data_IF_626108795506
#
_entry.id   IF_626108795506
#
_cell.length_a   1.000
_cell.length_b   1.000
_cell.length_c   1.000
_cell.angle_alpha   90.00
_cell.angle_beta   90.00
_cell.angle_gamma   90.00
#
_symmetry.space_group_name_H-M   'P 1'
#
loop_
_entity.id
_entity.type
_entity.pdbx_description
1 polymer ?
#
# COMPACT_ATOMS: atom_id res chain seq x y z
N UNK A 1 4.39 -2.01 13.89
CA UNK A 1 4.56 -0.71 13.92
C UNK A 1 4.75 -1.16 11.92
N UNK A 2 4.05 0.33 11.45
CA UNK A 2 3.42 0.63 10.01
C UNK A 2 4.14 -0.10 8.89
N UNK A 3 5.80 0.13 8.80
CA UNK A 3 6.76 -0.66 8.16
C UNK A 3 6.67 -2.21 7.62
N UNK A 4 6.81 -2.72 8.94
CA UNK A 4 6.76 -3.99 8.58
C UNK A 4 5.43 -4.72 8.22
N UNK A 5 4.23 -3.27 7.97
CA UNK A 5 2.82 -4.14 7.50
C UNK A 5 3.25 -3.99 5.88
N UNK A 6 4.39 -2.85 5.67
CA UNK A 6 4.42 -2.51 4.35
C UNK A 6 5.29 -3.83 3.61
N UNK A 7 6.02 -4.00 4.26
CA UNK A 7 6.92 -5.28 3.81
C UNK A 7 6.33 -6.52 4.09
N UNK A 8 4.99 -6.70 5.09
CA UNK A 8 4.74 -7.83 4.75
C UNK A 8 3.25 -7.83 3.36
N UNK A 9 3.06 -6.75 2.84
CA UNK A 9 2.30 -6.47 1.41
C UNK A 9 2.91 -6.72 0.87
N UNK A 10 4.20 -5.95 0.66
CA UNK A 10 5.19 -6.29 -0.42
C UNK A 10 5.57 -7.62 -0.59
N UNK A 11 5.34 -8.64 -0.35
CA UNK A 11 5.85 -10.51 0.01
C UNK A 11 4.94 -10.78 -0.99
N UNK A 12 3.65 -9.92 -1.06
CA UNK A 12 1.98 -10.33 -1.81
C UNK A 12 2.67 -10.52 -3.48
N UNK A 13 3.24 -9.26 -3.73
CA UNK A 13 4.30 -9.11 -5.16
C UNK A 13 5.22 -10.48 -5.69
N UNK A 14 5.59 -11.14 -4.84
CA UNK A 14 6.68 -11.95 -5.14
C UNK A 14 6.86 -12.57 -6.52
N UNK A 15 5.64 -13.25 -7.06
CA UNK A 15 5.00 -13.99 -7.90
C UNK A 15 5.36 -13.41 -9.36
N UNK A 16 5.01 -12.09 -9.55
CA UNK A 16 3.93 -11.12 -10.50
C UNK A 16 4.73 -10.11 -10.69
N UNK A 17 5.44 -9.63 -9.50
CA UNK A 17 6.13 -8.04 -9.63
C UNK A 17 7.03 -7.96 -10.58
N UNK A 18 8.16 -8.57 -10.92
CA UNK A 18 8.89 -8.80 -11.88
C UNK A 18 8.88 -8.49 -12.99
N UNK A 19 9.52 -7.55 -13.67
CA UNK A 19 11.33 -7.34 -12.95
C UNK A 19 11.03 -5.97 -12.46
N UNK A 20 9.63 -5.85 -12.07
CA UNK A 20 9.29 -4.56 -11.04
C UNK A 20 9.88 -4.91 -9.16
N UNK A 21 10.46 -3.78 -8.56
CA UNK A 21 10.72 -4.52 -7.25
C UNK A 21 9.00 -4.73 -6.76
N UNK A 22 9.41 -5.44 -5.65
CA UNK A 22 7.87 -5.56 -4.84
C UNK A 22 7.73 -4.29 -3.88
N UNK A 23 6.64 -3.82 -3.91
CA UNK A 23 6.18 -2.87 -2.37
C UNK A 23 5.37 -2.58 -2.25
N UNK A 24 5.00 -2.54 -0.74
CA UNK A 24 3.72 -2.64 -0.35
C UNK A 24 3.83 -1.29 0.62
N UNK A 25 2.36 -0.82 0.39
CA UNK A 25 2.13 0.15 1.71
C UNK A 25 0.92 0.68 2.13
N UNK A 26 1.08 1.15 3.29
CA UNK A 26 -0.17 1.46 4.25
C UNK A 26 -0.36 3.00 4.48
N UNK A 27 -1.62 2.96 4.48
CA UNK A 27 -2.27 4.76 4.84
C UNK A 27 -2.36 4.54 6.18
N UNK A 28 -2.46 5.33 6.94
CA UNK A 28 -2.56 5.87 8.47
C UNK A 28 -3.48 6.98 9.02
N UNK A 29 -4.50 7.28 9.18
CA UNK A 29 -5.11 8.22 9.90
C UNK A 29 -5.50 8.14 11.39
N UNK A 30 -5.49 8.76 11.89
CA UNK A 30 -5.08 8.61 14.11
C UNK A 30 -5.03 7.87 14.23
N UNK A 31 -3.85 6.84 14.40
CA UNK A 31 -2.94 5.85 14.25
C UNK A 31 -3.50 4.27 13.98
N UNK A 32 -5.25 4.39 13.14
CA UNK A 32 -5.36 3.51 12.82
C UNK A 32 -5.32 3.53 10.81
N UNK A 33 -4.54 2.08 10.90
CA UNK A 33 -4.67 1.85 9.31
C UNK A 33 -5.95 2.39 8.61
N UNK A 34 -6.21 2.69 7.95
CA UNK A 34 -7.19 3.23 6.70
C UNK A 34 -7.17 2.82 5.27
N UNK A 35 -5.96 2.17 4.66
CA UNK A 35 -5.36 1.82 3.42
C UNK A 35 -4.70 0.87 3.51
N UNK A 36 -4.53 -0.06 2.27
CA UNK A 36 -3.48 -1.04 2.36
C UNK A 36 -3.31 -0.97 0.98
N UNK A 37 -1.93 -1.49 -0.09
CA UNK A 37 -1.84 -1.91 -1.30
C UNK A 37 -0.65 -2.36 -1.28
N UNK A 38 -0.50 -3.01 -2.14
CA UNK A 38 0.94 -3.74 -2.63
C UNK A 38 0.97 -3.50 -4.65
N UNK A 39 2.25 -4.07 -5.21
CA UNK A 39 2.41 -3.92 -6.38
C UNK A 39 2.26 -5.14 -6.91
N UNK A 40 1.06 -5.54 -7.29
CA UNK A 40 0.59 -6.67 -7.29
C UNK A 40 0.93 -7.33 -8.65
N UNK A 41 1.39 -6.53 -9.82
CA UNK A 41 1.78 -7.25 -10.79
C UNK A 41 2.64 -5.94 -11.99
N UNK A 42 3.42 -6.54 -12.74
CA UNK A 42 4.45 -5.49 -13.66
C UNK A 42 3.36 -4.69 -15.17
N UNK A 43 3.69 -3.49 -14.70
CA UNK A 43 2.63 -2.85 -15.60
C UNK A 43 1.37 -2.35 -14.86
N UNK A 44 0.72 -3.21 -13.93
CA UNK A 44 -0.24 -2.64 -13.22
C UNK A 44 0.04 -1.45 -11.68
N UNK A 45 -1.40 -1.35 -11.51
CA UNK A 45 -1.05 0.18 -10.18
C UNK A 45 0.13 -0.06 -9.15
N UNK A 46 0.88 0.32 -8.93
CA UNK A 46 2.04 0.28 -7.73
C UNK A 46 1.23 0.33 -6.55
N UNK A 47 1.76 0.55 -5.31
CA UNK A 47 1.56 0.18 -4.11
C UNK A 47 0.90 0.95 -3.69
N UNK A 48 1.04 2.10 -3.64
CA UNK A 48 0.45 3.95 -3.48
C UNK A 48 -0.71 3.90 -3.57
N UNK A 49 -1.08 3.40 -5.55
CA UNK A 49 -2.38 3.98 -6.06
C UNK A 49 -3.56 2.68 -5.45
N UNK A 50 -3.53 1.76 -5.33
CA UNK A 50 -3.66 0.50 -4.54
C UNK A 50 -4.13 0.52 -3.32
N UNK A 51 -3.35 1.17 -2.25
CA UNK A 51 -3.43 1.83 -1.43
C UNK A 51 -5.01 2.77 -0.85
N UNK A 52 -4.75 3.68 -1.90
CA UNK A 52 -5.55 4.58 -2.42
C UNK A 52 -7.09 4.33 -2.70
N UNK A 53 -6.93 3.40 -3.27
CA UNK A 53 -8.10 3.08 -4.06
C UNK A 53 -8.58 1.75 -2.66
N UNK A 54 -8.02 0.84 -2.01
CA UNK A 54 -8.34 0.20 -0.44
C UNK A 54 -9.08 1.41 0.49
N UNK A 55 -8.95 2.69 0.42
CA UNK A 55 -9.40 3.78 1.47
C UNK A 55 -10.86 3.96 1.18
N UNK A 56 -11.78 3.94 2.11
CA UNK A 56 -13.74 3.95 2.18
C UNK A 56 -13.50 4.93 2.00
N UNK A 57 -13.61 6.54 3.03
CA UNK A 57 -13.72 7.42 3.03
C UNK A 57 -11.90 8.20 2.95
N UNK A 58 -12.63 8.35 1.47
CA UNK A 58 -11.40 9.07 0.65
C UNK A 58 -10.97 10.38 1.39
N UNK A 59 -12.22 11.32 2.63
CA UNK A 59 -12.23 12.87 3.15
C UNK A 59 -10.94 12.58 4.06
N UNK A 60 -10.60 11.57 4.35
CA UNK A 60 -9.70 11.41 5.54
C UNK A 60 -8.07 11.39 4.68
N UNK A 61 -7.92 11.40 3.92
CA UNK A 61 -6.14 11.36 3.47
C UNK A 61 -5.98 12.27 3.08
N UNK A 62 -6.73 13.69 3.45
CA UNK A 62 -5.88 14.73 3.67
C UNK A 62 -5.06 14.98 4.84
N UNK A 63 -5.32 14.03 5.77
CA UNK A 63 -4.76 14.30 7.37
C UNK A 63 -3.89 13.17 7.26
N UNK A 64 -3.87 11.99 6.36
CA UNK A 64 -3.36 10.67 6.76
C UNK A 64 -1.89 10.53 6.37
N UNK A 65 -0.73 10.02 6.96
CA UNK A 65 0.10 9.70 6.70
C UNK A 65 0.50 8.39 5.95
N UNK A 66 1.04 8.23 4.75
CA UNK A 66 1.79 6.51 3.66
C UNK A 66 2.92 6.54 4.21
N UNK A 67 2.88 5.45 4.66
CA UNK A 67 4.22 4.38 4.64
C UNK A 67 4.48 3.54 3.24
N UNK A 68 5.61 3.60 3.05
CA UNK A 68 6.28 2.38 1.67
C UNK A 68 6.93 1.95 1.86
#
# INVERSE_FOLDING_TARGET
MYMHRCISLAQRGRQHAAPNPMVGAVIVCDGRIIGEGWHRRCGEGHAEVNAVASVRDRSMLSRATIYV
#
